data_IF_197626412219
#
_entry.id   IF_197626412219
#
_cell.length_a   1.000
_cell.length_b   1.000
_cell.length_c   1.000
_cell.angle_alpha   90.00
_cell.angle_beta   90.00
_cell.angle_gamma   90.00
#
_symmetry.space_group_name_H-M   'P 1'
#
loop_
_entity.id
_entity.type
_entity.pdbx_description
1 polymer ?
#
# COMPACT_ATOMS: atom_id res chain seq x y z
N UNK A 1 -72.68 -5.75 62.54
CA UNK A 1 -72.33 -4.79 63.03
C UNK A 1 -72.24 -3.10 62.63
N UNK A 2 -73.61 -2.45 62.20
CA UNK A 2 -73.67 -1.07 62.51
C UNK A 2 -73.00 -0.39 61.59
N UNK A 3 -73.67 -0.05 60.88
CA UNK A 3 -74.38 1.90 59.84
C UNK A 3 -72.91 2.61 60.93
N UNK A 4 -72.82 4.11 60.54
CA UNK A 4 -73.50 4.73 58.95
C UNK A 4 -72.61 5.60 58.64
N UNK A 5 -73.61 6.25 57.57
CA UNK A 5 -73.77 7.97 57.62
C UNK A 5 -73.19 8.83 56.80
N UNK A 6 -72.50 9.43 55.71
CA UNK A 6 -73.42 10.79 55.14
C UNK A 6 -72.91 12.47 55.48
N UNK A 7 -72.50 12.79 54.71
CA UNK A 7 -72.89 13.75 54.43
C UNK A 7 -71.64 14.54 53.55
N UNK A 8 -72.01 15.36 52.82
CA UNK A 8 -72.75 16.75 52.05
C UNK A 8 -71.69 17.70 52.40
N UNK A 9 -71.97 17.96 50.55
CA UNK A 9 -72.08 19.34 50.00
C UNK A 9 -71.19 20.73 50.48
N UNK A 10 -70.43 21.14 50.33
CA UNK A 10 -70.89 22.89 49.90
C UNK A 10 -69.80 23.18 48.82
N UNK A 11 -70.07 23.55 47.77
CA UNK A 11 -69.84 24.83 46.61
C UNK A 11 -70.67 25.95 46.85
N UNK A 12 -69.96 27.06 46.73
CA UNK A 12 -70.29 28.01 45.38
C UNK A 12 -69.68 28.82 44.88
N UNK A 13 -69.77 29.28 42.85
CA UNK A 13 -69.51 30.35 42.55
C UNK A 13 -68.48 30.62 41.96
N UNK A 14 -67.58 30.06 40.89
CA UNK A 14 -68.01 31.08 39.59
C UNK A 14 -67.41 32.29 39.03
N UNK A 15 -66.44 32.35 37.45
CA UNK A 15 -67.18 31.75 36.46
C UNK A 15 -65.70 31.99 35.66
N UNK A 16 -65.97 31.61 34.41
CA UNK A 16 -65.40 31.87 33.09
C UNK A 16 -63.62 31.24 32.47
N UNK A 17 -63.43 30.07 31.95
CA UNK A 17 -62.20 29.70 31.19
C UNK A 17 -61.56 31.13 30.72
N UNK A 18 -60.07 30.30 30.06
CA UNK A 18 -59.91 28.90 29.39
C UNK A 18 -58.80 28.11 29.27
N UNK A 19 -59.15 27.12 27.84
CA UNK A 19 -58.01 26.08 28.50
C UNK A 19 -56.62 26.39 27.66
N UNK A 20 -55.33 25.40 28.16
CA UNK A 20 -54.75 25.29 27.53
C UNK A 20 -54.43 23.69 27.70
N UNK A 21 -53.73 23.09 26.43
CA UNK A 21 -53.38 22.06 25.99
C UNK A 21 -51.80 20.93 26.65
N UNK A 22 -52.60 19.70 26.68
CA UNK A 22 -51.34 19.41 27.09
C UNK A 22 -49.99 19.33 26.37
N UNK A 23 -48.95 19.17 26.67
CA UNK A 23 -47.71 18.55 25.52
C UNK A 23 -47.34 17.41 25.80
N UNK A 24 -46.73 16.49 25.21
CA UNK A 24 -46.21 15.24 26.16
C UNK A 24 -44.67 15.39 26.45
N UNK A 25 -44.21 14.58 27.22
CA UNK A 25 -43.05 14.10 27.40
C UNK A 25 -41.56 14.26 26.43
N UNK A 26 -40.58 14.83 26.49
CA UNK A 26 -39.54 15.05 25.51
C UNK A 26 -38.96 13.73 25.32
N UNK A 27 -39.24 13.08 24.38
CA UNK A 27 -38.54 12.13 23.61
C UNK A 27 -37.06 12.69 23.65
N UNK A 28 -36.27 11.50 23.94
CA UNK A 28 -34.67 11.36 23.42
C UNK A 28 -34.44 11.25 22.06
N UNK A 29 -33.65 11.91 21.55
CA UNK A 29 -32.85 12.52 20.10
C UNK A 29 -32.43 10.99 19.60
N UNK A 30 -32.94 10.05 19.57
CA UNK A 30 -32.27 8.65 18.53
C UNK A 30 -32.04 9.20 17.13
N UNK A 31 -31.93 10.90 16.88
CA UNK A 31 -32.13 11.19 15.46
C UNK A 31 -30.28 11.35 15.13
N UNK A 32 -29.36 12.13 15.73
CA UNK A 32 -28.13 12.14 15.21
C UNK A 32 -26.91 11.40 15.74
N UNK A 33 -27.10 9.95 16.36
CA UNK A 33 -26.14 9.52 16.52
C UNK A 33 -25.41 8.30 15.00
N UNK A 34 -26.23 7.84 14.62
CA UNK A 34 -26.42 6.79 13.31
C UNK A 34 -25.92 7.78 12.24
N UNK A 35 -26.42 9.01 11.97
CA UNK A 35 -26.26 9.32 10.60
C UNK A 35 -24.75 9.92 10.55
N UNK A 36 -24.51 10.77 11.71
CA UNK A 36 -22.92 11.25 11.79
C UNK A 36 -21.89 10.60 11.26
N UNK A 37 -21.58 9.32 11.99
CA UNK A 37 -20.66 7.77 11.56
C UNK A 37 -20.66 7.80 10.00
N UNK A 38 -21.80 7.54 9.19
CA UNK A 38 -22.08 7.13 7.69
C UNK A 38 -21.77 8.76 6.77
N UNK A 39 -22.32 9.69 7.64
CA UNK A 39 -21.53 10.86 6.92
C UNK A 39 -20.17 11.13 6.84
N UNK A 40 -19.44 10.98 8.12
CA UNK A 40 -18.10 11.06 8.05
C UNK A 40 -17.35 9.92 7.35
N UNK A 41 -18.13 9.12 7.14
CA UNK A 41 -17.15 7.98 6.19
C UNK A 41 -17.40 8.32 5.08
N UNK A 42 -18.35 9.21 4.35
CA UNK A 42 -18.85 9.79 3.38
C UNK A 42 -17.73 11.55 2.89
N UNK A 43 -17.74 11.83 3.74
CA UNK A 43 -16.69 13.16 3.08
C UNK A 43 -14.61 12.35 3.09
N UNK A 44 -14.15 12.52 2.13
CA UNK A 44 -12.96 12.03 2.35
C UNK A 44 -11.73 13.26 2.52
N UNK A 45 -12.66 14.55 2.65
CA UNK A 45 -11.48 16.15 2.68
C UNK A 45 -10.89 16.02 4.27
N UNK A 46 -11.26 15.26 5.41
CA UNK A 46 -11.14 15.01 6.77
C UNK A 46 -10.25 14.39 6.86
N UNK A 47 -9.92 13.25 6.67
CA UNK A 47 -9.28 11.93 6.77
C UNK A 47 -7.80 12.01 6.50
N UNK A 48 -6.79 11.80 6.89
CA UNK A 48 -5.51 11.43 6.79
C UNK A 48 -5.14 10.28 6.42
N UNK A 49 -4.36 10.03 5.68
CA UNK A 49 -3.69 8.63 5.46
C UNK A 49 -1.91 8.37 5.74
N UNK A 50 -1.70 7.63 6.61
CA UNK A 50 -0.29 7.85 7.07
C UNK A 50 0.57 6.58 5.75
N UNK A 51 1.42 7.58 5.35
CA UNK A 51 2.50 6.56 4.55
C UNK A 51 3.56 6.81 4.92
N UNK A 52 4.23 5.49 5.65
CA UNK A 52 6.14 5.12 6.05
C UNK A 52 7.05 4.92 4.70
N UNK A 53 7.99 5.46 4.72
CA UNK A 53 8.74 5.61 3.50
C UNK A 53 8.20 5.86 2.24
N UNK A 54 7.53 7.14 2.30
CA UNK A 54 6.38 8.09 1.30
C UNK A 54 7.36 8.60 0.65
N UNK A 55 8.71 8.69 0.80
CA UNK A 55 9.40 9.37 -0.23
C UNK A 55 10.58 9.23 -0.96
N UNK A 56 10.30 7.09 -0.33
CA UNK A 56 11.13 6.19 -1.59
C UNK A 56 10.23 6.53 -3.08
N UNK A 57 11.17 5.52 -3.52
CA UNK A 57 10.51 5.18 -5.41
C UNK A 57 8.72 5.21 -5.35
N UNK A 58 8.42 3.64 -4.53
CA UNK A 58 6.90 3.70 -4.55
C UNK A 58 5.94 4.15 -3.97
N UNK A 59 6.82 4.70 -2.61
CA UNK A 59 6.14 5.63 -2.26
C UNK A 59 5.87 6.82 -2.28
N UNK A 60 6.54 7.50 -3.45
CA UNK A 60 6.68 8.70 -3.63
C UNK A 60 5.58 9.28 -4.45
N UNK A 61 5.32 8.12 -5.31
CA UNK A 61 4.23 7.86 -6.64
C UNK A 61 2.77 7.45 -5.41
N UNK A 62 2.71 6.70 -4.71
CA UNK A 62 1.59 6.60 -4.06
C UNK A 62 1.40 8.08 -3.35
N UNK A 63 2.12 8.72 -2.99
CA UNK A 63 1.83 9.47 -2.29
C UNK A 63 1.25 10.83 -2.72
N UNK A 64 1.87 10.59 -4.04
CA UNK A 64 1.06 11.86 -5.33
C UNK A 64 -0.13 11.14 -5.60
N UNK A 65 -0.31 9.81 -5.83
CA UNK A 65 -1.94 9.58 -6.06
C UNK A 65 -2.51 9.98 -5.37
N UNK A 66 -2.35 9.43 -4.13
CA UNK A 66 -3.28 9.99 -2.82
C UNK A 66 -3.98 11.34 -2.51
N UNK A 67 -2.64 12.00 -2.96
CA UNK A 67 -3.01 13.81 -3.21
C UNK A 67 -4.27 14.13 -4.11
N UNK A 68 -3.68 13.25 -5.59
CA UNK A 68 -4.57 13.48 -6.41
C UNK A 68 -6.33 13.04 -6.18
N UNK A 69 -6.21 11.55 -5.70
CA UNK A 69 -7.08 11.30 -5.10
C UNK A 69 -8.36 12.07 -3.76
N UNK A 70 -7.74 12.76 -3.43
CA UNK A 70 -8.11 14.27 -2.06
C UNK A 70 -7.92 13.65 -1.28
N UNK A 71 -7.31 12.89 -0.92
CA UNK A 71 -6.84 12.33 0.07
C UNK A 71 -5.75 13.53 0.95
N UNK A 72 -5.97 13.40 2.47
CA UNK A 72 -4.87 14.36 3.28
C UNK A 72 -3.82 13.03 3.49
N UNK A 73 -2.15 13.35 3.26
CA UNK A 73 -1.11 12.23 3.41
C UNK A 73 -0.22 13.23 4.27
N UNK A 74 0.12 12.13 5.52
CA UNK A 74 0.82 12.14 6.78
C UNK A 74 2.43 11.26 5.75
N UNK A 75 3.58 11.93 5.68
CA UNK A 75 4.60 10.75 5.31
C UNK A 75 5.42 10.95 6.28
N UNK A 76 6.11 9.84 6.92
CA UNK A 76 7.20 9.72 7.35
C UNK A 76 8.35 8.91 6.82
N UNK A 77 9.54 9.25 7.18
CA UNK A 77 10.39 8.56 5.95
C UNK A 77 11.57 9.67 6.74
N UNK A 78 13.32 8.20 6.81
CA UNK A 78 13.99 8.97 7.98
C UNK A 78 15.26 9.01 6.74
N UNK A 79 15.18 9.44 5.17
CA UNK A 79 16.00 9.77 4.29
C UNK A 79 17.04 8.92 4.04
N UNK A 80 17.21 7.68 4.93
CA UNK A 80 18.03 6.98 4.50
C UNK A 80 18.45 6.45 3.14
N UNK A 81 17.62 6.36 2.18
CA UNK A 81 17.78 6.30 0.86
C UNK A 81 16.70 6.54 0.03
N UNK A 82 16.17 7.72 0.14
CA UNK A 82 15.47 9.02 -0.39
C UNK A 82 15.93 10.57 -0.01
N UNK A 83 15.54 11.32 -0.82
CA UNK A 83 16.04 12.94 -0.76
C UNK A 83 14.38 13.65 -0.01
N UNK A 84 14.95 14.15 0.78
CA UNK A 84 14.02 16.10 1.05
C UNK A 84 13.16 16.57 -0.37
N UNK A 85 13.83 16.63 -1.31
CA UNK A 85 13.64 17.30 -2.82
C UNK A 85 12.39 16.49 -3.06
N UNK A 86 12.62 15.30 -3.15
CA UNK A 86 11.67 14.53 -3.33
C UNK A 86 10.08 14.95 -2.68
N UNK A 87 9.95 15.27 -1.55
CA UNK A 87 8.84 15.68 -0.91
C UNK A 87 8.28 16.96 -1.53
N UNK A 88 9.48 18.17 -2.22
CA UNK A 88 8.89 19.21 -3.05
C UNK A 88 8.37 19.09 -4.53
N UNK A 89 8.71 17.36 -4.69
CA UNK A 89 8.32 17.40 -6.62
C UNK A 89 6.68 17.08 -6.09
N UNK A 90 6.90 16.14 -5.16
CA UNK A 90 5.43 15.58 -4.80
C UNK A 90 4.79 16.63 -4.69
N UNK A 91 4.69 18.33 -4.11
CA UNK A 91 4.19 18.90 -3.90
C UNK A 91 3.64 19.77 -5.28
N UNK A 92 4.77 19.90 -6.27
CA UNK A 92 5.02 20.44 -7.05
C UNK A 92 3.74 19.89 -8.66
N UNK A 93 3.80 18.66 -8.07
CA UNK A 93 3.06 17.91 -8.94
C UNK A 93 1.52 17.76 -8.48
N UNK A 94 1.45 17.32 -7.20
CA UNK A 94 0.25 17.46 -6.55
C UNK A 94 -0.44 19.22 -6.62
N UNK A 95 -0.09 19.97 -6.90
CA UNK A 95 -0.61 21.61 -6.97
C UNK A 95 -0.57 21.62 -8.11
N UNK A 96 0.13 21.36 -9.02
CA UNK A 96 -0.20 21.90 -10.27
C UNK A 96 -1.45 20.76 -10.84
N UNK A 97 -1.89 19.47 -10.58
CA UNK A 97 -2.94 18.33 -10.75
C UNK A 97 -4.05 19.59 -10.29
N UNK A 98 -4.12 20.24 -9.26
CA UNK A 98 -5.51 20.52 -8.59
C UNK A 98 -5.70 21.80 -8.92
N UNK A 99 -4.80 22.64 -9.54
CA UNK A 99 -4.83 23.68 -10.48
C UNK A 99 -5.28 23.24 -11.78
N UNK A 100 -4.87 22.38 -12.59
CA UNK A 100 -5.64 21.79 -14.03
C UNK A 100 -7.07 21.28 -13.84
N UNK A 101 -7.64 20.85 -12.16
CA UNK A 101 -8.65 20.63 -12.04
C UNK A 101 -9.86 21.42 -11.90
N UNK A 102 -8.98 22.70 -10.77
CA UNK A 102 -10.19 23.72 -10.42
C UNK A 102 -10.39 23.19 -8.60
N UNK A 103 -9.53 22.68 -8.18
CA UNK A 103 -9.69 21.68 -7.16
C UNK A 103 -8.56 22.28 -6.37
N UNK A 104 -8.81 22.49 -4.78
CA UNK A 104 -8.22 22.81 -3.58
C UNK A 104 -6.85 21.30 -3.22
N UNK A 105 -5.45 21.63 -3.60
CA UNK A 105 -4.74 20.25 -2.61
C UNK A 105 -5.25 19.89 -1.43
N UNK A 106 -4.84 18.98 -1.37
CA UNK A 106 -5.07 18.32 0.04
C UNK A 106 -3.67 18.71 1.22
N UNK A 107 -4.02 18.65 2.31
CA UNK A 107 -2.99 18.60 3.08
C UNK A 107 -1.58 17.66 3.07
N UNK A 108 -0.68 18.01 2.77
CA UNK A 108 0.52 17.39 2.66
C UNK A 108 1.93 17.47 4.00
N UNK A 109 2.05 16.19 4.66
CA UNK A 109 3.00 16.82 5.85
C UNK A 109 4.11 15.84 5.61
N UNK A 110 5.45 16.15 6.23
CA UNK A 110 6.30 15.41 6.37
C UNK A 110 7.30 15.67 8.06
N UNK A 111 7.35 13.85 8.61
CA UNK A 111 8.11 13.31 9.30
C UNK A 111 9.23 13.03 9.58
N UNK A 112 10.16 13.72 9.24
CA UNK A 112 11.68 13.04 8.39
C UNK A 112 12.17 12.29 10.06
N UNK A 113 11.65 11.62 10.36
CA UNK A 113 12.76 10.67 11.25
C UNK A 113 11.90 8.85 11.09
N UNK A 114 12.53 8.02 12.02
CA UNK A 114 12.23 6.71 11.97
C UNK A 114 11.12 6.43 12.39
N UNK A 115 10.32 5.64 11.83
CA UNK A 115 9.07 5.17 12.03
C UNK A 115 9.16 3.93 13.46
N UNK A 116 10.12 3.30 13.44
CA UNK A 116 10.90 2.99 14.67
C UNK A 116 11.21 3.81 15.70
N UNK A 117 10.77 5.24 15.93
CA UNK A 117 10.67 6.07 16.88
C UNK A 117 9.61 6.08 17.52
N UNK A 118 9.21 5.90 18.51
CA UNK A 118 7.79 5.47 18.82
C UNK A 118 7.62 6.46 19.70
N UNK A 119 8.54 7.44 20.45
CA UNK A 119 8.30 8.53 20.98
C UNK A 119 7.83 9.53 20.26
N UNK A 120 8.69 9.51 18.84
CA UNK A 120 8.35 10.27 18.14
C UNK A 120 7.11 10.47 17.63
N UNK A 121 6.70 8.65 16.67
CA UNK A 121 5.35 8.63 16.50
C UNK A 121 4.10 8.91 17.05
N UNK A 122 4.54 8.28 18.88
CA UNK A 122 3.28 8.93 19.46
C UNK A 122 2.63 10.47 19.64
N UNK A 123 3.94 11.04 19.99
CA UNK A 123 3.80 12.81 19.61
C UNK A 123 2.84 13.07 18.47
N UNK A 124 3.46 12.46 17.49
CA UNK A 124 2.27 12.43 16.01
C UNK A 124 1.01 12.11 16.24
N UNK A 125 0.66 10.79 16.62
CA UNK A 125 -0.39 10.17 16.27
C UNK A 125 -0.98 11.14 17.42
N UNK A 126 -0.90 11.54 18.72
CA UNK A 126 -1.75 12.67 19.64
C UNK A 126 -2.58 13.80 18.76
N UNK A 127 -1.43 13.89 17.98
CA UNK A 127 -2.66 15.20 16.88
C UNK A 127 -3.66 14.72 16.23
N UNK A 128 -3.61 13.65 15.77
CA UNK A 128 -4.89 13.32 15.15
C UNK A 128 -6.04 12.72 15.72
N UNK A 129 -5.87 12.46 16.85
CA UNK A 129 -7.02 11.81 17.70
C UNK A 129 -8.16 12.93 17.76
N UNK A 130 -8.86 11.52 17.92
CA UNK A 130 -10.72 12.17 18.37
C UNK A 130 -10.76 11.56 19.36
N UNK A 131 -11.83 12.64 20.15
CA UNK A 131 -12.13 12.60 21.57
C UNK A 131 -13.58 11.59 21.81
N UNK A 132 -13.14 10.46 22.34
CA UNK A 132 -14.31 9.81 22.09
C UNK A 132 -14.80 9.83 23.78
N UNK A 133 -16.36 10.16 23.60
CA UNK A 133 -16.70 9.67 25.07
C UNK A 133 -16.83 8.06 25.58
N UNK A 134 -16.57 7.08 24.84
CA UNK A 134 -17.42 5.31 25.03
C UNK A 134 -15.92 5.14 25.09
N UNK A 135 -14.48 5.40 25.59
CA UNK A 135 -13.50 5.23 25.89
C UNK A 135 -12.75 4.27 24.37
N UNK A 136 -12.89 3.73 23.26
CA UNK A 136 -12.34 3.58 22.67
C UNK A 136 -11.50 4.75 21.43
N UNK A 137 -10.36 4.51 21.39
CA UNK A 137 -9.39 4.96 20.92
C UNK A 137 -9.70 5.60 19.54
N UNK A 138 -10.13 6.43 18.51
CA UNK A 138 -10.35 6.83 17.53
C UNK A 138 -9.21 7.80 16.97
N UNK A 139 -9.12 8.03 15.45
CA UNK A 139 -8.00 8.62 14.87
C UNK A 139 -8.46 9.31 13.83
N UNK A 140 -8.40 10.45 13.67
CA UNK A 140 -8.41 11.35 11.94
C UNK A 140 -7.92 10.11 10.94
N UNK A 141 -6.69 9.63 11.25
CA UNK A 141 -5.83 8.94 10.40
C UNK A 141 -6.61 7.67 10.07
N UNK A 142 -7.00 7.70 8.81
CA UNK A 142 -7.74 6.49 8.30
C UNK A 142 -7.86 5.05 7.68
N UNK A 143 -6.10 5.29 7.57
CA UNK A 143 -5.06 4.30 7.36
C UNK A 143 -4.00 4.37 6.82
N UNK A 144 -3.11 3.31 7.12
CA UNK A 144 -1.73 2.86 6.87
C UNK A 144 -1.25 2.47 5.50
N UNK A 145 -0.24 3.28 5.05
CA UNK A 145 0.28 2.09 3.69
C UNK A 145 2.20 2.51 4.16
N UNK A 146 2.58 1.07 4.73
CA UNK A 146 4.00 0.97 5.27
C UNK A 146 4.80 0.66 4.26
N UNK A 147 5.49 1.06 3.07
CA UNK A 147 6.42 0.92 2.66
C UNK A 147 8.08 1.22 3.43
N UNK A 148 7.93 1.78 4.52
CA UNK A 148 9.62 1.80 5.25
C UNK A 148 10.06 0.41 5.47
N UNK A 149 11.07 0.09 4.63
CA UNK A 149 11.77 -1.34 4.85
C UNK A 149 13.63 -1.01 3.96
N UNK A 150 14.57 -2.07 4.54
CA UNK A 150 15.27 -2.17 3.12
C UNK A 150 14.57 -3.24 2.56
N UNK A 151 15.45 -2.88 1.35
CA UNK A 151 14.95 -4.01 0.50
C UNK A 151 16.25 -4.84 -0.54
N UNK A 152 17.21 -4.26 0.06
CA UNK A 152 18.29 -5.31 -1.85
C UNK A 152 18.41 -6.46 -0.99
N UNK A 153 17.96 -7.47 -1.79
CA UNK A 153 18.30 -8.89 -1.60
C UNK A 153 20.11 -9.18 -1.34
N UNK A 154 20.80 -8.56 -1.84
CA UNK A 154 22.47 -8.43 -1.80
C UNK A 154 22.78 -8.39 -0.18
N UNK A 155 22.05 -6.92 -0.20
CA UNK A 155 22.69 -6.63 1.62
C UNK A 155 22.24 -7.37 2.79
N UNK A 156 20.80 -7.88 2.39
CA UNK A 156 19.88 -8.77 3.35
C UNK A 156 21.06 -9.63 3.20
N UNK A 157 21.57 -10.82 3.03
CA UNK A 157 22.22 -11.91 2.86
C UNK A 157 23.75 -11.21 3.86
N UNK A 158 24.07 -10.30 3.27
CA UNK A 158 25.40 -10.08 4.18
C UNK A 158 25.23 -9.41 5.69
N UNK A 159 24.04 -8.58 5.76
CA UNK A 159 23.59 -7.52 6.91
C UNK A 159 21.97 -8.33 7.12
N UNK A 160 22.06 -9.64 7.75
CA UNK A 160 20.61 -10.12 8.11
C UNK A 160 20.04 -9.71 9.35
N UNK A 161 21.27 -9.46 10.36
CA UNK A 161 20.12 -8.86 11.68
C UNK A 161 19.86 -7.20 11.23
N UNK A 162 20.08 -6.66 10.69
CA UNK A 162 19.81 -5.08 10.20
C UNK A 162 18.59 -5.70 9.36
N UNK A 163 18.08 -6.50 8.21
CA UNK A 163 16.90 -6.21 7.89
C UNK A 163 15.64 -6.88 8.63
N UNK A 164 16.06 -7.99 9.80
CA UNK A 164 15.11 -8.52 10.71
C UNK A 164 14.69 -6.74 11.99
N UNK A 165 15.73 -6.11 12.29
CA UNK A 165 15.71 -5.46 13.25
C UNK A 165 14.77 -4.02 12.62
N UNK A 166 15.08 -3.84 11.13
CA UNK A 166 14.27 -2.60 10.55
C UNK A 166 12.74 -3.44 10.07
N UNK A 167 12.69 -4.36 9.51
CA UNK A 167 11.57 -5.15 8.62
C UNK A 167 10.43 -5.49 9.68
N UNK A 168 11.06 -6.50 10.85
CA UNK A 168 9.99 -7.38 11.69
C UNK A 168 9.63 -6.73 12.81
N UNK A 169 11.06 -6.36 13.65
CA UNK A 169 10.60 -5.51 14.89
C UNK A 169 9.98 -4.36 14.93
N UNK A 170 10.85 -3.33 13.72
CA UNK A 170 10.28 -2.37 13.60
C UNK A 170 8.34 -2.52 12.96
N UNK A 171 8.02 -3.23 12.22
CA UNK A 171 6.74 -3.46 11.73
C UNK A 171 6.14 -4.14 13.48
N UNK A 172 6.41 -4.42 13.98
CA UNK A 172 5.71 -5.00 15.34
C UNK A 172 5.57 -3.60 16.17
N UNK A 173 6.58 -2.54 16.82
CA UNK A 173 6.51 -1.86 17.58
C UNK A 173 5.94 -0.49 16.32
N UNK A 174 5.86 -0.77 15.51
CA UNK A 174 5.10 0.34 14.33
C UNK A 174 3.48 -0.12 14.78
N UNK A 175 2.94 -1.29 14.39
CA UNK A 175 1.46 -2.07 14.55
C UNK A 175 1.42 -1.93 15.74
N UNK A 176 1.81 -2.50 16.82
CA UNK A 176 1.13 -1.32 18.30
C UNK A 176 1.28 -0.51 18.79
N UNK A 177 1.81 0.42 18.34
CA UNK A 177 1.89 1.89 18.60
C UNK A 177 -0.03 2.38 18.01
N UNK A 178 0.02 1.89 16.67
CA UNK A 178 -1.03 1.93 15.38
C UNK A 178 -2.57 2.16 16.63
N UNK A 179 -2.18 0.19 16.50
CA UNK A 179 -3.75 -0.21 17.56
C UNK A 179 -3.55 0.75 19.12
N UNK A 180 -2.78 1.00 19.45
CA UNK A 180 -3.37 1.81 21.30
C UNK A 180 -3.90 3.31 20.12
N UNK A 181 -4.12 3.47 18.89
CA UNK A 181 -4.04 5.20 18.89
C UNK A 181 -5.58 4.78 17.83
N UNK A 182 -6.16 3.15 17.86
CA UNK A 182 -7.08 3.10 17.10
C UNK A 182 -6.84 3.30 15.64
N UNK A 183 -5.80 3.39 15.17
CA UNK A 183 -5.21 3.21 13.81
C UNK A 183 -5.20 1.77 13.13
N UNK A 184 -6.91 1.02 12.63
CA UNK A 184 -6.23 -0.24 11.88
C UNK A 184 -6.50 -0.77 10.59
N UNK A 185 -6.37 0.21 9.79
CA UNK A 185 -6.11 -0.23 8.46
C UNK A 185 -5.22 -0.61 8.19
N UNK A 186 -4.51 -1.23 8.02
CA UNK A 186 -3.10 -1.38 7.73
C UNK A 186 -2.41 -2.04 6.17
N UNK A 187 -2.04 -1.17 5.01
CA UNK A 187 -1.81 -1.68 3.52
C UNK A 187 -0.56 -2.10 3.70
N UNK A 188 0.42 -3.40 3.97
CA UNK A 188 1.21 -3.90 3.78
C UNK A 188 2.13 -4.09 2.49
N UNK A 189 3.34 -3.22 2.46
CA UNK A 189 4.30 -3.77 1.28
C UNK A 189 5.43 -4.83 1.29
N UNK A 190 4.31 -5.38 0.52
CA UNK A 190 4.75 -7.32 0.58
C UNK A 190 5.74 -7.62 -1.09
N UNK A 191 6.37 -8.53 -1.16
CA UNK A 191 6.66 -8.77 -2.35
C UNK A 191 7.09 -10.39 -3.20
N UNK A 192 6.61 -10.25 -4.18
CA UNK A 192 6.90 -11.97 -5.23
C UNK A 192 7.84 -12.30 -4.37
N UNK A 193 9.02 -12.07 -3.50
CA UNK A 193 9.89 -13.09 -3.25
C UNK A 193 9.54 -14.04 -2.03
N UNK A 194 8.07 -13.54 -1.52
CA UNK A 194 7.76 -14.60 -0.44
C UNK A 194 7.40 -15.50 -1.00
N UNK A 195 6.99 -16.13 -2.38
CA UNK A 195 6.80 -17.46 -3.13
C UNK A 195 8.22 -18.14 -3.06
N UNK A 196 8.96 -17.85 -2.77
CA UNK A 196 10.63 -18.74 -2.93
C UNK A 196 10.87 -19.23 -4.10
N UNK A 197 11.08 -20.42 -3.85
CA UNK A 197 11.45 -21.17 -5.05
C UNK A 197 10.03 -22.07 -5.55
N UNK A 198 9.11 -21.51 -5.40
CA UNK A 198 7.62 -21.66 -6.30
C UNK A 198 7.97 -20.67 -7.70
N UNK A 199 8.18 -19.41 -7.51
CA UNK A 199 9.22 -18.83 -8.83
C UNK A 199 9.91 -19.41 -9.40
N UNK A 200 10.14 -20.83 -9.15
CA UNK A 200 11.11 -21.77 -10.51
C UNK A 200 10.60 -23.05 -11.07
N UNK A 201 9.38 -22.55 -10.68
CA UNK A 201 8.19 -23.58 -11.61
C UNK A 201 8.27 -23.30 -12.86
N UNK A 202 8.60 -22.48 -13.31
CA UNK A 202 7.79 -21.80 -14.81
C UNK A 202 6.77 -20.92 -15.13
N UNK A 203 5.72 -21.54 -13.55
CA UNK A 203 4.36 -21.07 -13.83
C UNK A 203 3.95 -19.96 -12.89
N UNK A 204 2.72 -18.89 -13.60
CA UNK A 204 2.14 -17.85 -13.11
C UNK A 204 1.97 -18.07 -11.58
N UNK A 205 2.60 -16.75 -10.44
CA UNK A 205 2.20 -16.95 -9.08
C UNK A 205 0.91 -16.69 -8.88
N UNK A 206 -0.23 -17.74 -8.36
CA UNK A 206 -1.10 -17.50 -7.43
C UNK A 206 -0.99 -16.65 -5.99
N UNK A 207 -2.08 -16.04 -5.53
CA UNK A 207 -1.93 -15.74 -4.20
C UNK A 207 -2.26 -17.36 -3.11
N UNK A 208 -2.60 -18.52 -3.27
CA UNK A 208 -2.92 -19.24 -2.84
C UNK A 208 -1.41 -20.26 -2.83
N UNK A 209 -0.36 -20.35 -3.60
CA UNK A 209 0.57 -20.88 -3.70
C UNK A 209 1.33 -20.11 -2.59
N UNK A 210 1.26 -19.08 -1.69
CA UNK A 210 1.64 -18.87 -0.21
C UNK A 210 0.45 -18.29 0.75
N UNK A 211 0.12 -19.06 1.62
CA UNK A 211 -1.02 -18.41 2.56
C UNK A 211 -0.76 -19.03 3.74
N UNK A 212 -1.41 -17.77 4.65
CA UNK A 212 -1.10 -17.90 6.16
C UNK A 212 -2.35 -18.65 6.94
N UNK A 213 -2.96 -18.94 6.28
CA UNK A 213 -4.19 -19.49 7.16
C UNK A 213 -4.42 -20.96 6.13
N UNK A 214 -4.99 -21.76 6.32
CA UNK A 214 -5.94 -22.99 5.54
C UNK A 214 -6.85 -22.29 4.98
N UNK A 215 -6.80 -22.41 3.77
CA UNK A 215 -7.48 -21.79 2.40
C UNK A 215 -8.27 -23.05 1.30
N UNK A 216 -8.93 -22.73 1.39
CA UNK A 216 -10.11 -23.86 -0.21
C UNK A 216 -9.80 -23.13 -1.10
N UNK A 217 -9.54 -23.27 -2.34
CA UNK A 217 -10.25 -22.79 -3.84
C UNK A 217 -9.93 -23.92 -4.77
N UNK A 218 -10.87 -23.28 -5.62
CA UNK A 218 -11.15 -24.16 -7.12
C UNK A 218 -9.90 -23.80 -7.82
N UNK A 219 -9.37 -25.01 -8.23
CA UNK A 219 -8.26 -24.91 -9.49
C UNK A 219 -8.73 -25.06 -10.93
N UNK A 220 -8.08 -24.59 -11.97
CA UNK A 220 -8.39 -24.31 -13.19
C UNK A 220 -9.42 -25.61 -13.90
N UNK A 221 -9.24 -26.72 -13.26
CA UNK A 221 -10.23 -27.36 -13.38
C UNK A 221 -11.89 -27.72 -12.31
N UNK A 222 -12.00 -26.89 -11.62
CA UNK A 222 -12.59 -26.73 -10.95
C UNK A 222 -13.01 -27.61 -9.53
N UNK A 223 -11.51 -28.39 -9.50
CA UNK A 223 -11.47 -28.94 -8.34
C UNK A 223 -10.83 -28.44 -7.34
N UNK A 224 -11.55 -28.36 -6.12
CA UNK A 224 -11.33 -27.79 -4.47
C UNK A 224 -9.74 -28.42 -4.49
N UNK A 225 -9.07 -27.48 -4.04
CA UNK A 225 -7.76 -27.88 -3.78
C UNK A 225 -7.69 -26.79 -1.72
N UNK A 226 -6.83 -28.03 -0.99
CA UNK A 226 -6.57 -27.45 0.54
C UNK A 226 -5.42 -27.06 0.06
N UNK A 227 -4.94 -25.75 0.31
CA UNK A 227 -3.59 -25.32 0.98
C UNK A 227 -3.26 -25.02 2.42
N UNK A 228 -2.10 -25.40 2.86
CA UNK A 228 -2.01 -25.27 4.19
C UNK A 228 -0.76 -24.04 4.37
N UNK A 229 -0.66 -22.99 5.17
CA UNK A 229 0.25 -21.99 5.71
C UNK A 229 1.62 -22.38 5.55
N UNK A 230 2.14 -22.13 5.08
CA UNK A 230 3.87 -22.20 4.84
C UNK A 230 4.45 -20.82 3.83
N UNK A 231 5.69 -21.28 4.14
CA UNK A 231 6.59 -20.67 2.74
C UNK A 231 8.06 -21.98 2.57
N UNK A 232 7.83 -21.81 0.75
CA UNK A 232 8.36 -22.68 0.42
C UNK A 232 9.91 -22.14 -0.32
N UNK A 233 10.87 -22.50 0.33
CA UNK A 233 12.44 -21.82 -0.28
C UNK A 233 12.55 -20.31 -0.42
N UNK A 234 12.24 -19.93 0.38
CA UNK A 234 12.74 -18.34 0.20
C UNK A 234 14.05 -18.04 0.42
N UNK A 235 14.74 -17.98 -0.41
CA UNK A 235 16.35 -17.68 -0.63
C UNK A 235 17.69 -16.71 -0.02
N UNK A 236 16.41 -15.42 0.66
CA UNK A 236 17.05 -14.38 1.19
C UNK A 236 16.32 -13.70 2.80
N UNK A 237 17.09 -13.49 3.20
CA UNK A 237 16.87 -12.79 4.86
C UNK A 237 15.48 -11.79 4.55
N UNK A 238 15.72 -10.28 3.18
CA UNK A 238 14.82 -9.42 2.54
C UNK A 238 13.58 -10.83 2.60
N UNK A 239 13.37 -11.46 1.70
CA UNK A 239 12.27 -12.19 1.26
C UNK A 239 11.54 -13.25 2.52
N UNK A 240 12.30 -13.32 3.50
CA UNK A 240 11.99 -14.01 5.15
C UNK A 240 11.13 -12.89 5.36
N UNK A 241 11.96 -11.46 5.89
CA UNK A 241 11.16 -10.64 6.78
C UNK A 241 9.35 -9.81 5.92
N UNK A 242 9.34 -10.30 4.70
CA UNK A 242 8.39 -10.06 4.39
C UNK A 242 7.81 -10.83 4.40
N UNK A 243 7.96 -12.05 4.45
CA UNK A 243 6.57 -13.10 4.80
C UNK A 243 6.73 -13.45 5.79
N UNK A 244 7.57 -13.05 6.91
CA UNK A 244 7.61 -13.36 8.71
C UNK A 244 6.59 -11.86 8.65
N UNK A 245 6.42 -10.92 8.05
CA UNK A 245 5.64 -9.90 8.19
C UNK A 245 4.15 -10.41 8.45
N UNK A 246 3.88 -10.69 7.00
CA UNK A 246 2.90 -11.18 6.58
C UNK A 246 2.07 -11.94 7.53
N UNK A 247 2.47 -12.87 8.07
CA UNK A 247 2.31 -13.89 8.76
C UNK A 247 1.74 -13.07 10.67
N UNK A 248 2.56 -12.31 10.76
CA UNK A 248 2.27 -11.38 12.02
C UNK A 248 1.16 -10.61 12.12
N UNK A 249 1.31 -10.13 10.57
CA UNK A 249 -0.27 -9.42 10.57
C UNK A 249 -1.57 -10.28 10.61
N UNK A 250 -1.50 -11.76 9.97
CA UNK A 250 -2.22 -12.47 9.84
C UNK A 250 -2.97 -12.77 11.27
N UNK A 251 -1.66 -13.04 11.73
CA UNK A 251 -2.16 -13.56 12.93
C UNK A 251 -2.89 -12.10 13.72
N UNK A 252 -1.88 -11.15 13.64
CA UNK A 252 -2.77 -9.81 14.10
C UNK A 252 -4.30 -9.84 13.47
N UNK A 253 -4.52 -9.82 12.70
CA UNK A 253 -6.22 -9.21 12.28
C UNK A 253 -6.83 -10.39 12.25
N UNK A 254 -6.61 -11.61 12.79
CA UNK A 254 -7.25 -12.96 13.60
C UNK A 254 -7.25 -12.26 15.14
N UNK A 255 -6.60 -12.02 15.75
CA UNK A 255 -6.67 -12.08 17.38
C UNK A 255 -7.32 -10.23 17.86
N UNK A 256 -7.44 -9.91 16.57
CA UNK A 256 -8.59 -8.53 16.85
C UNK A 256 -8.97 -8.17 15.29
N UNK A 257 -10.29 -8.87 15.70
CA UNK A 257 -11.26 -8.17 14.43
C UNK A 257 -11.28 -6.86 13.65
N UNK A 258 -11.19 -5.77 14.17
CA UNK A 258 -11.17 -4.49 14.19
C UNK A 258 -10.15 -4.45 13.00
N UNK A 259 -9.11 -4.83 12.84
CA UNK A 259 -7.63 -4.44 11.78
C UNK A 259 -8.69 -5.44 10.86
N UNK A 260 -8.10 -4.35 9.55
CA UNK A 260 -8.11 -4.77 8.36
C UNK A 260 -6.89 -4.60 7.30
N UNK A 261 -6.16 -5.58 7.23
CA UNK A 261 -4.63 -6.04 6.31
C UNK A 261 -5.22 -6.79 4.93
N UNK A 262 -4.22 -5.81 4.47
CA UNK A 262 -4.01 -5.83 2.78
C UNK A 262 -2.38 -6.15 3.11
N UNK A 263 -1.88 -6.86 2.72
CA UNK A 263 -1.01 -7.33 1.65
C UNK A 263 -0.83 -7.44 0.62
N UNK A 264 0.12 -6.36 -0.24
CA UNK A 264 0.24 -6.62 -1.56
C UNK A 264 2.03 -6.92 -1.58
N UNK A 265 1.29 -7.95 -2.80
CA UNK A 265 2.86 -8.53 -3.55
C UNK A 265 3.27 -8.05 -4.86
N UNK A 266 4.11 -6.66 -4.50
CA UNK A 266 4.58 -6.28 -5.81
C UNK A 266 5.52 -7.62 -6.35
N UNK A 267 5.60 -7.22 -7.85
CA UNK A 267 6.48 -8.04 -8.72
C UNK A 267 7.57 -7.23 -8.85
N UNK A 268 8.01 -6.30 -10.40
CA UNK A 268 9.10 -5.74 -10.79
C UNK A 268 8.37 -4.11 -11.10
N UNK A 269 8.23 -3.41 -10.24
CA UNK A 269 7.84 -1.84 -9.95
C UNK A 269 9.11 -1.14 -10.96
N UNK A 270 8.80 -0.76 -12.21
CA UNK A 270 9.36 0.47 -13.26
C UNK A 270 8.66 1.54 -14.20
N UNK A 271 9.21 2.37 -14.39
CA UNK A 271 8.72 3.79 -15.18
C UNK A 271 8.91 4.84 -13.82
N UNK A 272 8.34 5.91 -14.22
CA UNK A 272 8.31 7.10 -13.54
C UNK A 272 6.59 8.22 -14.02
N UNK A 273 7.12 8.90 -13.05
CA UNK A 273 5.95 9.73 -13.28
C UNK A 273 5.79 10.53 -14.47
N UNK A 274 4.85 10.79 -15.40
CA UNK A 274 4.65 11.40 -16.72
C UNK A 274 5.73 12.62 -17.11
N UNK A 275 5.89 13.45 -16.01
CA UNK A 275 6.10 14.71 -16.41
C UNK A 275 7.91 14.63 -16.24
N UNK A 276 8.35 13.24 -15.81
CA UNK A 276 9.81 13.21 -15.54
C UNK A 276 10.59 13.71 -14.04
N UNK A 277 9.39 14.44 -13.29
CA UNK A 277 9.86 14.99 -12.11
C UNK A 277 10.31 13.90 -11.35
N UNK A 278 9.31 12.85 -11.07
CA UNK A 278 9.46 12.11 -10.12
C UNK A 278 9.73 10.78 -10.57
N UNK A 279 10.35 9.93 -10.05
CA UNK A 279 11.29 8.85 -10.49
C UNK A 279 12.49 7.85 -9.25
N UNK A 280 12.88 6.73 -9.97
CA UNK A 280 13.42 5.79 -8.57
C UNK A 280 14.88 6.60 -8.82
N UNK A 281 15.47 7.37 -7.65
CA UNK A 281 16.54 7.89 -7.26
C UNK A 281 17.10 7.50 -6.33
N UNK A 282 17.58 6.19 -5.83
CA UNK A 282 18.65 5.52 -4.64
C UNK A 282 19.87 6.42 -4.30
N UNK A 283 19.61 6.33 -3.14
CA UNK A 283 20.91 6.63 -2.48
C UNK A 283 21.67 5.43 -2.38
N UNK A 284 21.66 4.09 -2.68
CA UNK A 284 22.70 3.03 -3.13
C UNK A 284 22.47 2.66 -4.46
N UNK A 285 23.64 1.91 -4.43
CA UNK A 285 24.03 1.27 -6.03
C UNK A 285 22.85 0.62 -6.42
N UNK A 286 22.51 1.37 -7.57
CA UNK A 286 21.06 -0.01 -8.09
C UNK A 286 21.74 -1.03 -8.34
N UNK A 287 20.75 -2.04 -8.01
CA UNK A 287 20.95 -3.62 -8.32
C UNK A 287 19.78 -3.85 -9.34
N UNK A 288 18.43 -2.92 -9.51
CA UNK A 288 17.39 -3.93 -10.16
C UNK A 288 17.59 -3.35 -11.72
N UNK A 289 16.96 -4.00 -12.76
CA UNK A 289 17.59 -3.83 -14.11
C UNK A 289 17.25 -2.64 -14.94
N UNK A 290 15.94 -1.65 -14.58
CA UNK A 290 16.18 -0.93 -15.25
C UNK A 290 17.15 0.66 -15.02
N UNK A 291 17.21 0.37 -13.75
CA UNK A 291 18.10 1.58 -13.25
C UNK A 291 19.65 1.36 -13.37
N UNK A 292 19.86 0.03 -13.60
CA UNK A 292 21.22 -0.03 -14.30
C UNK A 292 21.34 0.08 -15.86
N UNK A 293 19.89 -0.17 -16.28
CA UNK A 293 20.15 -0.22 -17.87
C UNK A 293 20.19 1.68 -17.95
N UNK A 294 19.91 2.46 -17.33
CA UNK A 294 19.68 4.07 -17.30
C UNK A 294 21.52 4.41 -16.68
N UNK A 295 21.91 3.63 -15.97
CA UNK A 295 23.80 3.93 -15.64
C UNK A 295 23.98 3.81 -17.02
N UNK A 296 23.64 2.60 -17.83
CA UNK A 296 24.71 2.35 -18.87
C UNK A 296 24.63 3.32 -20.10
N UNK A 297 23.16 3.80 -19.92
CA UNK A 297 22.78 4.65 -21.23
C UNK A 297 23.37 6.73 -20.76
N UNK A 298 23.13 6.65 -19.33
CA UNK A 298 24.00 7.84 -19.18
C UNK A 298 25.08 7.76 -18.93
N UNK A 299 26.07 6.91 -19.16
CA UNK A 299 27.90 6.20 -19.53
C UNK A 299 28.60 6.02 -18.01
N UNK A 300 27.50 6.08 -17.24
CA UNK A 300 28.19 5.70 -15.45
C UNK A 300 28.78 4.39 -15.69
N UNK A 301 28.12 3.42 -16.58
CA UNK A 301 28.40 2.47 -16.46
C UNK A 301 28.64 1.87 -17.81
N UNK A 302 30.30 1.01 -18.39
CA UNK A 302 30.34 0.21 -20.00
C UNK A 302 29.13 -0.32 -20.34
N UNK A 303 28.38 -1.05 -19.44
CA UNK A 303 27.78 -2.31 -19.97
C UNK A 303 27.29 -3.11 -19.07
N UNK A 304 25.75 -2.85 -19.77
CA UNK A 304 24.88 -4.15 -18.74
C UNK A 304 25.37 -5.37 -18.60
N UNK A 305 25.10 -6.14 -17.90
CA UNK A 305 25.69 -7.46 -17.62
C UNK A 305 24.27 -8.54 -17.27
N UNK A 306 24.06 -9.06 -18.23
CA UNK A 306 23.01 -10.03 -18.41
C UNK A 306 23.01 -11.45 -17.11
N UNK A 307 22.30 -11.42 -16.56
CA UNK A 307 22.98 -12.78 -15.59
C UNK A 307 22.08 -13.66 -16.52
N UNK A 308 22.73 -15.01 -16.37
CA UNK A 308 22.10 -15.85 -16.76
C UNK A 308 21.40 -15.82 -18.41
N UNK A 309 21.99 -16.67 -19.59
CA UNK A 309 21.18 -16.59 -20.79
C UNK A 309 21.07 -18.11 -21.10
N UNK A 310 20.67 -19.15 -20.54
CA UNK A 310 20.54 -20.46 -20.53
C UNK A 310 19.69 -21.18 -19.76
N UNK A 311 18.41 -19.62 -19.73
CA UNK A 311 17.10 -19.87 -18.95
C UNK A 311 16.36 -20.71 -19.52
N UNK A 312 15.13 -21.59 -19.33
CA UNK A 312 14.27 -22.37 -20.07
C UNK A 312 12.95 -21.02 -20.24
N UNK A 313 13.45 -20.41 -20.84
CA UNK A 313 12.66 -19.17 -21.74
C UNK A 313 12.74 -19.30 -23.14
N UNK A 314 12.23 -18.17 -23.41
CA UNK A 314 12.19 -18.11 -25.49
C UNK A 314 13.78 -17.76 -25.75
N UNK A 315 14.39 -16.91 -24.95
CA UNK A 315 15.73 -16.08 -25.44
C UNK A 315 16.79 -16.54 -24.74
N UNK A 316 16.68 -17.87 -23.80
CA UNK A 316 17.18 -17.93 -22.57
C UNK A 316 17.32 -16.51 -21.52
N UNK A 317 17.04 -15.52 -21.12
CA UNK A 317 17.33 -14.73 -20.26
C UNK A 317 16.01 -14.91 -19.66
N UNK A 318 16.04 -14.19 -18.15
CA UNK A 318 15.35 -14.29 -16.77
C UNK A 318 14.30 -13.31 -17.18
N UNK A 319 12.72 -13.87 -17.21
CA UNK A 319 11.48 -13.37 -17.05
C UNK A 319 10.87 -13.31 -16.16
N UNK A 320 10.35 -11.74 -16.39
CA UNK A 320 9.87 -11.34 -14.71
C UNK A 320 8.66 -10.21 -15.20
N UNK A 321 7.91 -10.17 -14.47
CA UNK A 321 6.51 -9.14 -14.67
C UNK A 321 6.80 -7.73 -13.87
N UNK A 322 6.72 -7.13 -14.95
CA UNK A 322 7.22 -5.74 -14.82
C UNK A 322 5.93 -4.83 -15.04
N UNK A 323 5.63 -3.78 -13.52
CA UNK A 323 4.76 -3.61 -13.75
C UNK A 323 4.65 -1.61 -13.53
N UNK A 324 4.26 -1.03 -14.07
CA UNK A 324 4.25 0.74 -13.89
C UNK A 324 4.24 1.28 -12.58
N UNK A 325 4.95 1.90 -11.86
CA UNK A 325 5.07 2.56 -10.57
C UNK A 325 3.18 3.02 -10.15
N UNK A 326 3.29 4.01 -11.37
CA UNK A 326 1.91 4.41 -11.53
C UNK A 326 0.41 3.49 -11.22
N UNK A 327 0.66 2.64 -11.50
CA UNK A 327 -0.52 1.34 -11.76
C UNK A 327 -0.37 0.40 -10.28
N UNK A 328 0.98 0.41 -10.08
CA UNK A 328 1.45 0.18 -8.69
C UNK A 328 0.62 0.97 -7.63
N UNK A 329 1.05 2.15 -7.84
CA UNK A 329 0.48 3.66 -6.83
C UNK A 329 -0.86 3.21 -6.67
N UNK A 330 -1.59 3.64 -7.62
CA UNK A 330 -2.80 3.11 -7.99
C UNK A 330 -3.42 2.01 -6.95
N UNK A 331 -3.00 0.81 -7.61
CA UNK A 331 -3.22 -0.63 -6.61
C UNK A 331 -3.24 -0.50 -4.91
N UNK A 332 -2.37 0.60 -4.51
CA UNK A 332 -2.43 1.00 -2.77
C UNK A 332 -3.49 1.74 -2.54
N UNK A 333 -4.40 2.78 -3.13
CA UNK A 333 -5.72 3.56 -2.99
C UNK A 333 -6.64 2.52 -3.50
N UNK A 334 -6.70 1.77 -4.52
CA UNK A 334 -7.55 0.50 -4.29
C UNK A 334 -7.63 -0.60 -3.45
N UNK A 335 -6.52 -0.69 -3.01
CA UNK A 335 -6.68 -1.68 -1.56
C UNK A 335 -7.42 -0.87 -0.49
N UNK A 336 -7.01 0.42 -0.33
CA UNK A 336 -7.10 1.41 1.12
C UNK A 336 -8.84 1.47 0.63
N UNK A 337 -9.26 1.96 -0.28
CA UNK A 337 -10.34 1.54 -0.62
C UNK A 337 -11.26 0.50 -0.52
N UNK A 338 -11.12 -0.55 -0.50
CA UNK A 338 -11.14 -1.99 -0.88
C UNK A 338 -11.49 -2.21 1.33
N UNK A 339 -10.82 -1.82 1.78
CA UNK A 339 -10.00 -2.11 3.12
C UNK A 339 -11.37 -1.02 3.95
N UNK A 340 -11.23 0.33 3.77
CA UNK A 340 -12.09 1.45 4.62
C UNK A 340 -13.77 1.24 4.06
N UNK A 341 -14.09 0.91 2.98
CA UNK A 341 -15.68 0.18 2.43
C UNK A 341 -15.59 -0.92 2.57
N UNK A 342 -15.29 -2.05 3.87
CA UNK A 342 -15.36 -3.37 3.88
C UNK A 342 -16.03 -4.57 3.22
N UNK A 343 -14.92 -3.97 1.61
CA UNK A 343 -15.21 -5.34 0.65
C UNK A 343 -14.31 -6.25 0.47
N UNK A 344 -13.53 -6.44 1.96
CA UNK A 344 -12.52 -7.47 1.63
C UNK A 344 -13.71 -8.76 2.52
N UNK A 345 -13.19 -9.68 1.52
CA UNK A 345 -13.77 -11.46 1.82
C UNK A 345 -13.16 -11.55 3.41
N UNK A 346 -11.84 -10.77 3.49
CA UNK A 346 -11.53 -10.62 5.32
C UNK A 346 -11.13 -10.28 5.93
N UNK A 347 -10.34 -10.22 6.58
CA UNK A 347 -9.95 -8.56 7.65
C UNK A 347 -7.73 -8.67 7.26
N UNK A 348 -7.98 -9.84 7.03
CA UNK A 348 -6.37 -10.33 6.82
C UNK A 348 -6.25 -10.69 5.02
N UNK A 349 -6.25 -10.26 3.83
CA UNK A 349 -5.81 -10.46 2.66
C UNK A 349 -4.88 -10.07 1.68
N UNK A 350 -4.32 -10.85 0.80
CA UNK A 350 -3.23 -10.86 0.30
C UNK A 350 -3.74 -10.84 -1.38
N UNK A 351 -2.67 -9.73 -2.06
CA UNK A 351 -3.07 -10.04 -3.48
C UNK A 351 -2.08 -9.39 -4.32
N UNK A 352 -1.85 -10.18 -5.51
CA UNK A 352 -0.74 -9.77 -6.39
C UNK A 352 -0.86 -8.66 -7.71
N UNK A 353 -0.04 -7.39 -6.93
CA UNK A 353 0.30 -6.42 -8.01
C UNK A 353 1.00 -6.77 -9.04
N UNK A 354 0.79 -7.13 -10.17
CA UNK A 354 1.57 -7.41 -11.73
C UNK A 354 0.40 -7.53 -12.56
N UNK A 355 1.16 -6.92 -13.73
CA UNK A 355 0.70 -7.14 -15.18
C UNK A 355 -0.23 -8.70 -15.76
N UNK A 356 0.22 -9.64 -15.02
CA UNK A 356 0.04 -10.73 -15.70
C UNK A 356 1.19 -11.46 -16.99
N UNK A 357 1.50 -10.19 -17.35
CA UNK A 357 2.36 -10.47 -18.67
C UNK A 357 3.98 -10.35 -18.22
N UNK A 358 4.26 -11.55 -18.51
CA UNK A 358 6.09 -11.85 -18.61
C UNK A 358 6.99 -10.97 -19.93
N UNK A 359 7.52 -10.20 -18.98
CA UNK A 359 9.03 -9.70 -20.09
C UNK A 359 10.65 -10.26 -20.02
N UNK A 360 11.39 -11.14 -20.79
CA UNK A 360 12.30 -11.25 -20.55
C UNK A 360 13.39 -9.95 -20.44
N UNK A 361 14.89 -9.88 -20.14
CA UNK A 361 15.43 -9.22 -20.08
C UNK A 361 16.14 -8.56 -21.06
N UNK A 362 15.71 -9.44 -22.17
CA UNK A 362 16.34 -8.69 -23.80
C UNK A 362 15.08 -7.81 -24.02
N UNK A 363 13.64 -8.43 -24.01
CA UNK A 363 12.90 -7.22 -24.53
C UNK A 363 12.86 -6.15 -24.08
N UNK A 364 13.06 -6.18 -22.15
CA UNK A 364 13.23 -5.20 -21.73
C UNK A 364 14.17 -3.80 -22.40
N UNK A 365 15.76 -4.82 -22.51
CA UNK A 365 16.43 -3.68 -23.44
C UNK A 365 16.11 -3.18 -24.42
N UNK A 366 15.76 -4.12 -25.39
CA UNK A 366 15.51 -4.15 -26.90
C UNK A 366 14.32 -3.09 -26.78
N UNK A 367 13.03 -2.84 -25.88
CA UNK A 367 12.07 -1.86 -25.70
C UNK A 367 12.76 -0.49 -25.59
N UNK A 368 13.62 -0.34 -24.94
CA UNK A 368 14.69 0.77 -24.40
C UNK A 368 15.20 1.11 -25.38
N UNK A 369 15.68 0.77 -26.18
CA UNK A 369 16.91 0.96 -27.02
C UNK A 369 15.82 1.39 -28.05
N UNK A 370 14.65 0.92 -28.32
CA UNK A 370 13.59 1.68 -29.75
C UNK A 370 12.67 2.52 -29.22
N UNK A 371 13.18 3.12 -27.49
CA UNK A 371 12.34 3.80 -27.15
C UNK A 371 13.44 5.25 -27.33
N UNK A 372 14.61 4.71 -26.71
CA UNK A 372 15.30 5.66 -26.54
C UNK A 372 15.97 6.24 -27.85
N UNK A 373 15.87 5.58 -28.80
CA UNK A 373 16.97 5.30 -30.52
C UNK A 373 18.10 5.29 -29.80
N UNK A 374 18.71 4.70 -28.97
CA UNK A 374 20.61 4.61 -28.33
C UNK A 374 20.47 2.85 -28.37
N UNK A 375 21.61 2.48 -28.66
CA UNK A 375 21.97 1.53 -28.11
C UNK A 375 22.63 1.03 -26.56
N UNK A 376 22.65 -0.01 -26.04
CA UNK A 376 22.82 0.03 -24.42
C UNK A 376 23.77 -1.61 -24.86
N UNK A 377 25.03 -1.30 -24.75
CA UNK A 377 26.07 -2.07 -24.99
C UNK A 377 25.48 -3.45 -23.60
N UNK A 378 25.67 -4.48 -23.43
CA UNK A 378 25.30 -5.72 -22.64
C UNK A 378 26.15 -6.79 -22.98
N UNK A 379 27.22 -7.41 -22.20
CA UNK A 379 27.46 -8.49 -21.49
C UNK A 379 27.10 -9.97 -21.18
N UNK A 380 26.54 -10.91 -21.68
CA UNK A 380 26.56 -12.07 -21.26
C UNK A 380 27.32 -12.68 -19.66
N UNK A 381 26.58 -12.96 -18.26
CA UNK A 381 26.58 -13.33 -17.06
C UNK A 381 26.22 -14.53 -16.85
N UNK A 382 27.35 -14.82 -15.79
CA UNK A 382 26.85 -16.25 -15.29
C UNK A 382 25.26 -15.94 -14.72
N UNK A 383 24.65 -16.85 -14.80
CA UNK A 383 23.51 -16.39 -13.44
C UNK A 383 23.84 -16.08 -12.10
N UNK A 384 22.85 -15.11 -11.48
CA UNK A 384 23.42 -14.57 -9.91
C UNK A 384 22.16 -15.40 -8.85
N UNK A 385 23.31 -15.86 -7.85
CA UNK A 385 22.65 -16.20 -7.00
C UNK A 385 21.31 -15.72 -6.55
N UNK A 386 20.73 -17.12 -6.33
CA UNK A 386 18.78 -16.32 -5.77
C UNK A 386 18.22 -16.07 -7.01
N UNK A 387 18.68 -15.73 -8.19
CA UNK A 387 17.82 -14.91 -9.66
C UNK A 387 17.09 -16.64 -9.99
N UNK A 388 15.47 -16.31 -10.40
CA UNK A 388 14.80 -17.86 -10.82
C UNK A 388 14.42 -17.34 -12.29
N UNK A 389 14.31 -18.21 -13.16
CA UNK A 389 14.19 -18.07 -14.83
C UNK A 389 12.88 -17.03 -15.16
N UNK A 390 11.48 -17.45 -14.58
CA UNK A 390 10.42 -16.61 -14.51
C UNK A 390 9.83 -16.23 -13.53
N UNK A 391 9.20 -15.23 -13.40
CA UNK A 391 8.20 -14.98 -12.42
C UNK A 391 7.46 -13.65 -12.65
N UNK A 392 6.01 -14.14 -12.74
CA UNK A 392 5.07 -13.53 -13.27
C UNK A 392 3.81 -13.88 -12.78
N UNK A 393 3.49 -12.75 -12.71
CA UNK A 393 1.89 -13.12 -11.59
C UNK A 393 0.68 -13.41 -12.34
N UNK A 394 -0.29 -14.04 -11.79
CA UNK A 394 -1.88 -14.06 -11.75
C UNK A 394 -2.56 -12.81 -10.93
N UNK A 395 -2.60 -11.83 -11.23
CA UNK A 395 -3.39 -10.83 -10.75
C UNK A 395 -5.03 -10.73 -10.87
N UNK A 396 -5.45 -11.69 -10.74
CA UNK A 396 -7.00 -11.79 -11.47
C UNK A 396 -7.80 -11.92 -9.82
N UNK A 397 -7.52 -11.95 -8.63
CA UNK A 397 -7.81 -11.49 -7.07
C UNK A 397 -7.96 -10.28 -7.39
N UNK A 398 -7.06 -9.57 -7.52
CA UNK A 398 -6.61 -7.95 -7.41
C UNK A 398 -7.92 -7.45 -8.44
N UNK A 399 -7.84 -8.08 -9.72
CA UNK A 399 -8.89 -7.36 -10.61
C UNK A 399 -10.26 -7.27 -10.17
N UNK A 400 -10.74 -8.36 -9.18
CA UNK A 400 -11.74 -9.24 -9.18
C UNK A 400 -12.75 -8.74 -7.31
N UNK A 401 -11.67 -8.84 -6.51
CA UNK A 401 -11.80 -7.86 -5.34
C UNK A 401 -11.73 -6.23 -4.91
N UNK A 402 -10.51 -5.70 -5.74
CA UNK A 402 -9.89 -4.73 -5.59
C UNK A 402 -10.27 -3.78 -6.95
N UNK A 403 -11.06 -4.07 -7.60
CA UNK A 403 -11.66 -3.55 -8.60
C UNK A 403 -10.40 -2.85 -9.61
N UNK A 404 -9.01 -3.56 -9.34
CA UNK A 404 -8.12 -2.61 -9.99
C UNK A 404 -6.96 -3.88 -11.34
N UNK A 405 -6.41 -3.24 -12.24
CA UNK A 405 -5.92 -3.78 -13.12
C UNK A 405 -4.48 -2.92 -13.73
N UNK A 406 -3.16 -3.07 -14.34
CA UNK A 406 -2.66 -2.14 -15.12
C UNK A 406 -3.29 -1.89 -16.50
N UNK A 407 -2.92 -0.77 -16.76
CA UNK A 407 -3.31 0.53 -17.76
C UNK A 407 -2.04 0.78 -18.90
N UNK A 408 -0.85 0.77 -18.03
CA UNK A 408 0.41 1.13 -18.67
C UNK A 408 1.56 -0.17 -18.82
N UNK A 409 1.48 0.29 -20.19
CA UNK A 409 2.37 -0.94 -21.06
C UNK A 409 4.36 -0.81 -20.59
N UNK A 410 4.93 -1.71 -21.19
CA UNK A 410 6.33 -1.82 -20.30
C UNK A 410 6.90 -0.46 -21.38
N UNK A 411 6.53 -0.32 -22.66
CA UNK A 411 6.79 0.59 -23.46
C UNK A 411 6.54 2.48 -22.37
N UNK A 412 5.31 2.36 -22.06
CA UNK A 412 5.24 3.53 -21.48
C UNK A 412 6.43 4.07 -20.59
N UNK A 413 6.62 2.64 -19.67
CA UNK A 413 7.73 2.96 -18.56
C UNK A 413 8.66 3.61 -19.22
N UNK A 414 8.92 2.83 -19.70
CA UNK A 414 10.43 3.12 -20.63
C UNK A 414 10.44 4.53 -21.47
N UNK A 415 9.01 5.01 -22.00
CA UNK A 415 9.00 6.48 -22.46
C UNK A 415 9.41 7.12 -21.01
N UNK A 416 8.46 7.03 -20.18
CA UNK A 416 8.32 7.70 -18.97
C UNK A 416 10.16 7.94 -18.44
N UNK A 417 10.76 7.03 -18.32
CA UNK A 417 12.00 7.07 -17.87
C UNK A 417 12.94 7.75 -18.57
N UNK A 418 13.17 7.47 -19.89
CA UNK A 418 13.55 8.50 -20.96
C UNK A 418 13.10 10.22 -20.68
N UNK A 419 12.12 10.57 -20.15
CA UNK A 419 11.06 12.06 -19.78
C UNK A 419 12.35 12.48 -18.64
N UNK A 420 11.93 11.44 -17.56
CA UNK A 420 13.13 11.52 -16.08
C UNK A 420 14.74 11.82 -16.75
N UNK A 421 15.41 11.30 -17.62
CA UNK A 421 17.18 11.80 -17.97
C UNK A 421 16.91 12.94 -18.62
N UNK A 422 15.40 13.37 -19.23
CA UNK A 422 15.97 14.89 -19.52
C UNK A 422 15.56 15.62 -18.95
N UNK A 423 14.56 15.61 -18.24
CA UNK A 423 14.26 16.81 -16.87
C UNK A 423 15.80 16.49 -16.00
N UNK A 424 16.00 15.39 -15.45
CA UNK A 424 17.08 15.58 -14.64
C UNK A 424 18.59 15.98 -15.72
N UNK A 425 18.33 16.31 -16.48
CA UNK A 425 19.82 16.54 -17.24
C UNK A 425 20.62 15.69 -17.18
N UNK A 426 20.07 14.29 -17.70
CA UNK A 426 20.82 13.48 -17.87
C UNK A 426 21.11 12.82 -19.14
N UNK A 427 20.28 13.12 -19.81
CA UNK A 427 20.86 13.00 -20.97
C UNK A 427 21.56 13.43 -21.38
N UNK A 428 22.47 13.02 -21.93
CA UNK A 428 23.95 13.46 -22.68
C UNK A 428 23.58 13.02 -24.08
#
# INVERSE_FOLDING_TARGET
MESPRQSDASTPVEPCSPGCVDTPATQSSVLFDGNLEELLRNFPLDQYILVTGGLGFIGSHTTLELLKAGYNVIVIDNLSNSFQSVFDRIRQLAAKYHDEQGTCMPSLQLHAHDFRDVAALRVLLEQYQIQSRWGTPKSRIGGVIHFAAYKAVEESIKNPLKYYANNVSGLIDFATTLGEFGIKTFIFSSSATVYGTLATSGLPLKEELCVHKEEVYSDQNGLEQTVKPGCTGITNPYGRTKWICEAILADLAASDPEWTIVALRYFNPIGCDESGLLGEDPRQTPTNLLPVVVKVMTGQYKELQMFGTDWDTEDGTAVRDFIHVTDLARGHIAALNAANGGKLVENFRTFNLGTGRGHSVMEVVNTMEAVSSKPIPRKAAGRRAGDVGSCVAVATRSQDELEWKTEKSLKDACVSLCNFLNVSGLSS
#
